data_IF_403997815012
#
_entry.id   IF_403997815012
#
_cell.length_a   1.000
_cell.length_b   1.000
_cell.length_c   1.000
_cell.angle_alpha   90.00
_cell.angle_beta   90.00
_cell.angle_gamma   90.00
#
_symmetry.space_group_name_H-M   'P 1'
#
loop_
_entity.id
_entity.type
_entity.pdbx_description
1 polymer ?
#
# COMPACT_ATOMS: atom_id res chain seq x y z
N UNK A 1 -5.72 -2.19 3.12
CA UNK A 1 -5.22 -1.73 1.03
C UNK A 1 -6.09 -3.13 0.54
N UNK A 2 -6.97 -2.70 -0.49
CA UNK A 2 -7.79 -4.07 -1.36
C UNK A 2 -7.36 -3.90 -3.27
N UNK A 3 -6.35 -4.81 -3.37
CA UNK A 3 -6.22 -5.05 -4.75
C UNK A 3 -7.27 -5.63 -5.12
N UNK A 4 -8.56 -4.61 -6.14
CA UNK A 4 -9.50 -4.77 -6.92
C UNK A 4 -9.51 -5.33 -8.38
N UNK A 5 -8.79 -6.62 -8.66
CA UNK A 5 -8.96 -6.86 -10.10
C UNK A 5 -10.71 -6.83 -10.59
N UNK A 6 -11.16 -6.11 -11.42
CA UNK A 6 -11.96 -6.00 -12.86
C UNK A 6 -11.87 -6.32 -13.74
N UNK A 7 -12.13 -7.74 -14.09
CA UNK A 7 -11.84 -8.08 -15.75
C UNK A 7 -12.64 -6.70 -16.51
N UNK A 8 -11.06 -6.28 -17.15
CA UNK A 8 -11.22 -5.51 -18.51
C UNK A 8 -11.01 -3.91 -18.05
N UNK A 9 -10.36 -3.33 -17.14
CA UNK A 9 -10.08 -2.32 -16.42
C UNK A 9 -8.97 -2.64 -15.25
N UNK A 10 -7.97 -1.06 -15.72
CA UNK A 10 -6.86 -0.70 -14.62
C UNK A 10 -7.00 -1.39 -13.01
N UNK A 11 -5.90 -2.02 -12.57
CA UNK A 11 -5.91 -2.68 -11.63
C UNK A 11 -5.72 -1.06 -10.76
N UNK A 12 -5.92 -0.77 -9.63
CA UNK A 12 -6.01 0.96 -8.82
C UNK A 12 -5.15 0.62 -7.86
N UNK A 13 -4.42 0.95 -7.01
CA UNK A 13 -3.60 0.74 -5.58
C UNK A 13 -4.26 2.04 -5.16
N UNK A 14 -5.02 1.71 -3.83
CA UNK A 14 -5.47 2.83 -2.98
C UNK A 14 -4.90 2.90 -1.58
N UNK A 15 -4.95 3.97 -1.21
CA UNK A 15 -4.73 4.03 0.86
C UNK A 15 -5.80 5.26 1.10
N UNK A 16 -6.14 5.04 2.20
CA UNK A 16 -7.32 5.56 2.67
C UNK A 16 -6.82 5.57 4.35
N UNK A 17 -7.51 6.19 4.97
CA UNK A 17 -7.71 5.95 6.53
C UNK A 17 -9.06 6.40 7.03
N UNK A 18 -9.83 6.60 8.02
CA UNK A 18 -11.22 6.77 8.04
C UNK A 18 -11.68 8.27 7.77
N UNK A 19 -11.14 9.21 7.43
CA UNK A 19 -11.21 10.05 7.07
C UNK A 19 -11.88 10.11 5.42
N UNK A 20 -10.49 9.96 4.64
CA UNK A 20 -11.00 9.77 3.00
C UNK A 20 -9.54 8.90 2.36
N UNK A 21 -9.77 8.86 1.12
CA UNK A 21 -8.59 8.41 0.77
C UNK A 21 -7.23 9.55 0.17
N UNK A 22 -6.47 8.93 1.24
CA UNK A 22 -4.89 9.68 0.71
C UNK A 22 -4.39 9.30 -0.41
N UNK A 23 -4.38 8.45 -1.31
CA UNK A 23 -3.61 8.40 -2.76
C UNK A 23 -4.63 7.12 -3.62
N UNK A 24 -4.72 8.07 -4.74
CA UNK A 24 -4.91 6.80 -5.83
C UNK A 24 -3.70 6.31 -6.62
N UNK A 25 -3.43 5.52 -7.42
CA UNK A 25 -2.57 4.95 -8.07
C UNK A 25 -3.01 4.28 -9.11
N UNK A 26 -3.27 4.42 -10.53
CA UNK A 26 -3.98 3.72 -11.62
C UNK A 26 -2.45 2.95 -12.42
N UNK A 27 -2.88 1.36 -11.62
CA UNK A 27 -1.44 0.75 -12.59
C UNK A 27 -1.66 0.88 -14.26
N UNK A 28 -1.00 0.94 -14.77
CA UNK A 28 -0.89 1.14 -16.71
C UNK A 28 -1.73 -0.48 -16.54
N UNK A 29 -2.42 -0.09 -18.19
CA UNK A 29 -3.24 -1.71 -18.58
C UNK A 29 -1.72 -2.23 -18.98
N UNK A 30 -2.36 -3.33 -18.56
CA UNK A 30 -1.16 -4.86 -19.58
C UNK A 30 -0.24 -4.93 -18.50
N UNK A 31 -0.12 -3.73 -16.99
CA UNK A 31 0.76 -4.03 -15.76
C UNK A 31 0.25 -4.87 -14.73
N UNK A 32 1.13 -5.52 -14.24
CA UNK A 32 0.95 -5.91 -12.88
C UNK A 32 1.35 -5.11 -11.37
N UNK A 33 1.25 -4.86 -10.34
CA UNK A 33 1.62 -4.81 -9.24
C UNK A 33 2.82 -5.37 -9.31
N UNK A 34 3.90 -5.02 -8.70
CA UNK A 34 5.11 -5.65 -8.12
C UNK A 34 5.64 -5.46 -7.48
N UNK A 35 6.50 -6.41 -6.61
CA UNK A 35 7.18 -5.54 -5.52
C UNK A 35 7.51 -3.84 -4.89
N UNK A 36 8.46 -3.47 -6.37
CA UNK A 36 9.09 -2.75 -6.38
C UNK A 36 7.98 -1.59 -7.19
N UNK A 37 6.98 -1.75 -7.46
CA UNK A 37 6.13 -0.68 -8.00
C UNK A 37 5.17 -0.35 -6.23
N UNK A 38 4.68 -1.57 -5.87
CA UNK A 38 4.55 -0.87 -4.26
C UNK A 38 5.02 -0.36 -3.34
N UNK A 39 6.46 -0.70 -3.55
CA UNK A 39 7.80 -0.02 -2.95
C UNK A 39 7.29 1.56 -3.20
N UNK A 40 7.49 1.92 -4.48
CA UNK A 40 7.48 3.33 -4.55
C UNK A 40 6.01 4.03 -4.59
N UNK A 41 5.12 3.16 -4.49
CA UNK A 41 3.78 3.62 -3.79
C UNK A 41 3.40 3.49 -2.58
N UNK A 42 4.25 2.86 -1.70
CA UNK A 42 4.42 3.59 -0.20
C UNK A 42 5.56 4.58 -0.11
N UNK A 43 6.58 4.90 -0.87
CA UNK A 43 7.36 6.12 -0.93
C UNK A 43 6.18 7.27 -1.18
N UNK A 44 5.61 7.23 -2.11
CA UNK A 44 4.63 8.29 -2.69
C UNK A 44 3.88 8.58 -1.32
N UNK A 45 2.83 7.65 -0.97
CA UNK A 45 1.84 7.79 0.22
C UNK A 45 2.64 8.53 1.15
N UNK A 46 4.06 7.97 1.35
CA UNK A 46 4.46 9.07 2.68
C UNK A 46 4.74 10.22 2.52
N UNK A 47 5.11 11.04 1.36
CA UNK A 47 5.31 12.40 1.06
C UNK A 47 4.00 13.01 0.84
N UNK A 48 2.79 12.22 0.67
CA UNK A 48 1.58 12.74 0.84
C UNK A 48 0.67 12.70 1.93
N UNK A 49 1.33 11.73 2.96
CA UNK A 49 0.99 11.97 4.51
C UNK A 49 1.64 12.78 4.99
N UNK A 50 2.90 13.09 4.86
CA UNK A 50 3.66 14.52 5.30
C UNK A 50 2.71 15.91 4.67
N UNK A 51 2.19 15.94 3.41
CA UNK A 51 1.80 17.15 3.18
C UNK A 51 -0.10 17.48 3.98
N UNK A 52 -0.81 16.02 4.06
CA UNK A 52 -1.99 16.25 3.77
C UNK A 52 -2.64 15.34 5.34
N UNK A 53 -1.36 14.20 5.97
CA UNK A 53 -1.70 14.04 7.31
C UNK A 53 -0.76 13.55 8.22
N UNK A 54 -0.11 14.60 8.69
CA UNK A 54 0.99 14.64 9.49
C UNK A 54 0.84 14.00 10.49
N UNK A 55 -0.31 13.82 11.29
CA UNK A 55 -0.48 13.31 12.44
C UNK A 55 -0.18 11.73 12.36
N UNK A 56 -0.55 11.00 11.58
CA UNK A 56 -0.34 9.64 11.42
C UNK A 56 0.83 9.28 10.96
N UNK A 57 2.10 10.51 10.88
CA UNK A 57 3.09 9.53 11.17
C UNK A 57 3.76 9.97 12.04
N UNK A 58 3.38 10.97 13.33
CA UNK A 58 3.65 10.96 14.59
C UNK A 58 3.48 9.61 15.46
N UNK A 59 2.38 8.86 14.90
CA UNK A 59 1.83 7.95 15.59
C UNK A 59 2.21 6.71 15.45
N UNK A 60 3.45 6.46 14.35
CA UNK A 60 3.63 5.31 13.96
C UNK A 60 2.33 4.74 13.24
N UNK A 61 2.70 4.78 11.99
CA UNK A 61 1.86 4.27 10.84
C UNK A 61 1.45 2.54 10.99
N UNK A 62 0.18 2.26 11.29
CA UNK A 62 -0.01 1.15 10.57
C UNK A 62 -0.76 0.62 9.78
N UNK A 63 -0.40 -0.20 9.06
CA UNK A 63 -0.65 -0.35 7.50
C UNK A 63 -1.13 -1.99 7.38
N UNK A 64 -2.32 -1.87 7.34
CA UNK A 64 -3.47 -2.92 6.72
C UNK A 64 -3.59 -3.16 5.53
N UNK A 65 -3.01 -4.48 4.86
CA UNK A 65 -2.80 -4.71 3.59
C UNK A 65 -2.96 -6.42 3.14
N UNK A 66 -3.79 -6.74 2.40
CA UNK A 66 -3.63 -8.31 2.03
C UNK A 66 -1.92 -8.82 2.01
N UNK A 67 -1.72 -10.35 2.15
CA UNK A 67 -0.70 -11.21 1.84
C UNK A 67 -0.46 -11.29 0.48
N UNK A 68 -1.19 -10.61 -0.34
CA UNK A 68 -0.33 -10.69 -1.84
C UNK A 68 0.91 -10.77 -2.09
N UNK A 69 1.60 -11.91 -2.79
CA UNK A 69 3.17 -11.62 -3.11
C UNK A 69 3.91 -10.32 -2.74
N UNK A 70 3.49 -9.19 -3.85
CA UNK A 70 3.92 -7.95 -4.00
C UNK A 70 4.32 -7.78 -2.44
N UNK A 71 3.14 -7.58 -1.66
CA UNK A 71 2.98 -6.68 -0.53
C UNK A 71 3.55 -7.41 0.42
N UNK A 72 4.30 -8.84 0.46
CA UNK A 72 4.42 -9.35 1.26
C UNK A 72 6.47 -10.06 0.81
N UNK A 73 6.85 -9.25 0.21
CA UNK A 73 8.50 -9.52 -0.89
C UNK A 73 9.17 -8.31 0.05
N UNK A 74 10.32 -9.15 -0.06
CA UNK A 74 11.26 -8.45 0.92
C UNK A 74 11.95 -6.74 0.69
N UNK A 75 11.30 -6.32 -0.42
CA UNK A 75 11.68 -4.94 -0.47
C UNK A 75 10.73 -3.94 0.02
N UNK A 76 9.31 -4.53 -0.02
CA UNK A 76 8.34 -3.92 0.75
C UNK A 76 8.54 -4.10 2.09
N UNK A 77 8.59 -5.02 3.05
CA UNK A 77 8.84 -5.61 4.37
C UNK A 77 9.89 -4.90 4.53
N UNK A 78 11.33 -4.51 4.18
CA UNK A 78 12.33 -3.65 4.53
C UNK A 78 11.68 -1.91 4.43
N UNK A 79 11.34 -1.97 3.37
CA UNK A 79 10.93 -0.48 3.35
C UNK A 79 10.07 -0.02 4.20
N UNK A 80 8.73 -0.38 4.93
CA UNK A 80 7.92 -0.25 6.05
C UNK A 80 8.72 -0.58 7.01
N UNK A 81 9.73 -1.43 7.47
CA UNK A 81 10.79 -1.15 8.31
C UNK A 81 11.55 -0.09 8.58
N UNK A 82 12.33 0.50 7.48
CA UNK A 82 13.06 1.69 7.14
C UNK A 82 12.10 2.78 7.85
N UNK A 83 10.58 2.88 7.68
CA UNK A 83 9.87 3.89 7.60
C UNK A 83 9.28 3.79 9.11
N UNK A 84 9.80 2.69 9.69
CA UNK A 84 9.19 2.47 11.12
C UNK A 84 7.56 2.30 11.28
N UNK A 85 7.02 1.37 10.74
CA UNK A 85 6.07 1.32 9.51
C UNK A 85 5.21 -0.14 10.20
N UNK A 86 4.32 -0.24 10.62
CA UNK A 86 3.99 -1.65 10.92
C UNK A 86 2.86 -2.34 10.23
N UNK A 87 2.80 -3.10 9.74
CA UNK A 87 2.19 -4.50 8.89
C UNK A 87 1.45 -4.96 10.19
N UNK A 88 -0.01 -5.02 9.99
CA UNK A 88 -0.73 -5.72 10.67
C UNK A 88 -0.80 -6.95 10.37
N UNK A 89 -1.28 -7.72 11.14
CA UNK A 89 -1.08 -9.29 10.73
C UNK A 89 -2.56 -9.09 10.03
N UNK A 90 -2.70 -10.20 8.51
CA UNK A 90 -4.19 -10.37 7.85
C UNK A 90 -4.23 -11.86 7.66
N UNK A 91 -4.69 -12.75 8.18
CA UNK A 91 -4.75 -13.95 7.41
C UNK A 91 -4.90 -13.86 6.01
N UNK A 92 -4.38 -15.35 5.78
CA UNK A 92 -4.41 -15.94 4.65
C UNK A 92 -5.38 -16.03 3.95
N UNK A 93 -5.81 -15.27 3.22
CA UNK A 93 -7.21 -15.99 1.74
C UNK A 93 -6.98 -17.61 1.73
N UNK A 94 -8.06 -18.31 2.18
CA UNK A 94 -8.11 -19.72 1.98
C UNK A 94 -8.14 -19.72 0.20
N UNK A 95 -7.10 -20.44 -0.27
CA UNK A 95 -7.49 -20.42 -2.03
C UNK A 95 -8.18 -22.15 -2.12
#
# INVERSE_FOLDING_TARGET
MSTSTIKGQTNDDFAYDNQEIIMIDRVPCGKSVTAVYYRDFLQNLRRKMHKNRPQLLNDTPLILHNNARPHIGHVVTENLREYGWEALRHPTART
#
